data_IF_766764003397
#
_entry.id   IF_766764003397
#
_cell.length_a   1.000
_cell.length_b   1.000
_cell.length_c   1.000
_cell.angle_alpha   90.00
_cell.angle_beta   90.00
_cell.angle_gamma   90.00
#
_symmetry.space_group_name_H-M   'P 1'
#
loop_
_entity.id
_entity.type
_entity.pdbx_description
1 polymer ?
#
# COMPACT_ATOMS: atom_id res chain seq x y z
N UNK A 1 3.10 -15.26 -23.55
CA UNK A 1 3.67 -16.45 -23.39
C UNK A 1 3.65 -17.02 -22.24
N UNK A 2 2.50 -17.58 -21.16
CA UNK A 2 3.01 -17.94 -19.51
C UNK A 2 3.75 -19.29 -19.87
N UNK A 3 5.21 -19.04 -19.17
CA UNK A 3 6.06 -20.12 -18.81
C UNK A 3 4.99 -20.42 -17.74
N UNK A 4 5.24 -21.78 -17.64
CA UNK A 4 4.89 -22.33 -16.13
C UNK A 4 5.46 -21.68 -14.89
N UNK A 5 4.59 -21.71 -14.07
CA UNK A 5 5.24 -21.22 -12.77
C UNK A 5 5.79 -21.89 -12.02
N UNK A 6 7.30 -21.64 -12.30
CA UNK A 6 8.42 -22.85 -11.22
C UNK A 6 7.96 -22.19 -10.11
N UNK A 7 8.39 -23.04 -9.22
CA UNK A 7 8.27 -22.97 -7.53
C UNK A 7 9.39 -21.91 -7.13
N UNK A 8 8.44 -21.46 -6.64
CA UNK A 8 9.52 -19.85 -6.15
C UNK A 8 10.25 -20.50 -4.79
N UNK A 9 11.80 -20.00 -5.57
CA UNK A 9 12.98 -20.86 -4.30
C UNK A 9 13.37 -19.00 -3.80
N UNK A 10 13.40 -18.85 -2.60
CA UNK A 10 13.63 -17.51 -2.52
C UNK A 10 14.65 -17.30 -1.78
N UNK A 11 15.68 -18.00 -2.12
CA UNK A 11 17.09 -17.72 -2.23
C UNK A 11 17.67 -17.35 -3.44
N UNK A 12 16.90 -17.77 -4.70
CA UNK A 12 17.60 -17.80 -5.77
C UNK A 12 16.62 -16.70 -6.78
N UNK A 13 15.92 -16.24 -6.07
CA UNK A 13 14.80 -15.04 -6.65
C UNK A 13 15.52 -13.71 -6.99
N UNK A 14 15.17 -13.54 -8.45
CA UNK A 14 15.66 -12.30 -9.18
C UNK A 14 15.34 -10.92 -7.87
N UNK A 15 16.10 -10.44 -7.50
CA UNK A 15 15.80 -8.88 -6.92
C UNK A 15 16.46 -7.74 -7.52
N UNK A 16 15.86 -8.02 -8.75
CA UNK A 16 16.10 -6.58 -9.89
C UNK A 16 14.86 -6.08 -10.72
N UNK A 17 14.55 -5.53 -10.98
CA UNK A 17 13.06 -5.18 -11.87
C UNK A 17 12.32 -5.56 -11.50
N UNK A 18 10.93 -5.79 -12.51
CA UNK A 18 9.66 -5.91 -11.46
C UNK A 18 9.65 -6.99 -11.63
N UNK A 19 8.92 -8.05 -10.70
CA UNK A 19 8.74 -9.61 -10.38
C UNK A 19 7.24 -9.54 -9.64
N UNK A 20 6.70 -10.54 -10.26
CA UNK A 20 5.35 -11.11 -9.52
C UNK A 20 5.76 -12.32 -8.99
N UNK A 21 4.86 -12.46 -7.27
CA UNK A 21 4.93 -13.63 -6.67
C UNK A 21 3.21 -14.03 -6.93
N UNK A 22 2.97 -14.83 -7.45
CA UNK A 22 1.89 -15.49 -6.91
C UNK A 22 1.88 -16.32 -5.52
N UNK A 23 0.85 -15.95 -4.66
CA UNK A 23 0.87 -16.90 -3.59
C UNK A 23 -0.24 -16.94 -2.90
N UNK A 24 -1.23 -18.10 -2.61
CA UNK A 24 -2.36 -18.36 -2.73
C UNK A 24 -2.92 -18.50 -0.45
N UNK A 25 -3.42 -18.45 -0.21
CA UNK A 25 -3.87 -18.30 1.68
C UNK A 25 -2.50 -19.50 1.71
N UNK A 26 -2.06 -19.57 3.12
CA UNK A 26 -1.67 -20.42 3.62
C UNK A 26 0.13 -21.14 3.49
N UNK A 27 0.30 -20.10 1.72
CA UNK A 27 1.28 -20.75 0.81
C UNK A 27 2.88 -19.98 1.64
N UNK A 28 3.37 -19.46 2.95
CA UNK A 28 4.04 -18.62 3.42
C UNK A 28 4.41 -17.51 2.94
N UNK A 29 3.15 -16.59 2.82
CA UNK A 29 3.33 -15.16 1.60
C UNK A 29 4.87 -14.53 2.76
N UNK A 30 4.09 -14.38 3.89
CA UNK A 30 5.40 -13.30 4.95
C UNK A 30 6.58 -13.95 5.65
N UNK A 31 6.24 -15.22 5.33
CA UNK A 31 7.88 -15.88 5.37
C UNK A 31 8.73 -15.56 3.93
N UNK A 32 7.92 -15.93 3.08
CA UNK A 32 9.27 -15.02 1.65
C UNK A 32 9.46 -13.56 1.54
N UNK A 33 8.40 -13.22 2.17
CA UNK A 33 8.84 -11.88 2.45
C UNK A 33 9.82 -11.55 3.58
N UNK A 34 9.63 -12.35 3.90
CA UNK A 34 11.01 -11.93 5.23
C UNK A 34 12.36 -12.47 4.84
N UNK A 35 12.26 -14.00 3.98
CA UNK A 35 13.46 -14.29 3.34
C UNK A 35 14.16 -13.52 2.52
N UNK A 36 13.38 -12.68 1.40
CA UNK A 36 13.53 -11.91 0.54
C UNK A 36 14.16 -10.45 1.03
N UNK A 37 13.74 -10.02 2.18
CA UNK A 37 14.04 -9.03 3.09
C UNK A 37 15.61 -9.27 3.67
N UNK A 38 15.88 -10.47 4.03
CA UNK A 38 17.08 -10.94 4.73
C UNK A 38 18.38 -10.86 3.09
N UNK A 39 17.77 -11.16 2.26
CA UNK A 39 18.46 -10.99 1.05
C UNK A 39 19.19 -9.75 0.55
N UNK A 40 18.37 -8.86 0.78
CA UNK A 40 18.17 -7.28 0.41
C UNK A 40 19.71 -6.80 1.31
N UNK A 41 18.50 -7.15 2.67
CA UNK A 41 19.80 -6.62 3.91
C UNK A 41 21.57 -7.41 3.69
N UNK A 42 21.65 -8.81 3.14
CA UNK A 42 22.77 -8.74 2.68
C UNK A 42 23.80 -8.91 1.54
N UNK A 43 22.86 -8.75 1.03
CA UNK A 43 23.34 -8.55 -1.05
C UNK A 43 23.08 -9.79 -1.53
N UNK A 44 22.25 -10.64 -0.93
CA UNK A 44 22.77 -12.32 -0.91
C UNK A 44 22.09 -12.28 -2.54
N UNK A 45 23.04 -13.19 -3.09
CA UNK A 45 22.26 -14.23 -4.50
C UNK A 45 23.05 -13.97 -5.81
N UNK A 46 24.24 -13.26 -5.81
CA UNK A 46 25.21 -12.88 -7.23
C UNK A 46 24.25 -12.40 -8.20
N UNK A 47 24.47 -13.08 -9.34
CA UNK A 47 23.50 -12.22 -10.84
C UNK A 47 21.88 -12.00 -10.06
N UNK A 48 21.63 -12.77 -9.04
CA UNK A 48 19.98 -12.52 -8.92
C UNK A 48 20.18 -11.35 -7.52
N UNK A 49 21.01 -11.15 -7.05
CA UNK A 49 21.19 -9.86 -5.55
C UNK A 49 20.82 -8.52 -6.28
N UNK A 50 20.60 -7.97 -5.18
CA UNK A 50 20.42 -6.70 -5.66
C UNK A 50 21.58 -5.71 -5.68
N UNK A 51 22.30 -4.82 -6.42
CA UNK A 51 22.98 -4.01 -6.55
C UNK A 51 24.28 -3.73 -5.53
N UNK A 52 23.96 -3.74 -4.33
CA UNK A 52 24.31 -3.74 -2.91
C UNK A 52 23.66 -4.02 -1.67
N UNK A 53 23.92 -4.76 -0.61
CA UNK A 53 23.61 -4.75 0.50
C UNK A 53 22.53 -3.34 1.24
N UNK A 54 21.60 -3.59 1.64
CA UNK A 54 20.82 -2.26 1.99
C UNK A 54 20.60 -1.99 3.51
N UNK A 55 19.67 -1.47 3.86
CA UNK A 55 19.32 -1.26 5.70
C UNK A 55 17.92 -1.08 5.25
N UNK A 56 17.25 -1.08 6.67
CA UNK A 56 15.59 -1.13 6.89
C UNK A 56 15.03 -0.05 6.28
N UNK A 57 15.43 0.87 6.48
CA UNK A 57 14.96 2.44 5.60
C UNK A 57 15.01 2.29 4.18
N UNK A 58 16.06 1.62 3.63
CA UNK A 58 16.03 1.60 1.99
C UNK A 58 15.44 0.53 1.86
N UNK A 59 13.99 -0.56 2.26
CA UNK A 59 13.32 -1.40 1.41
C UNK A 59 12.45 -1.15 1.79
N UNK A 60 11.27 -0.74 0.81
CA UNK A 60 10.06 -0.21 0.92
C UNK A 60 9.28 -1.35 1.16
N UNK A 61 8.11 -1.49 2.10
CA UNK A 61 7.32 -2.56 1.89
C UNK A 61 5.97 -2.14 2.07
N UNK A 62 5.27 -1.87 1.36
CA UNK A 62 3.65 -1.72 1.73
C UNK A 62 2.30 -2.43 1.48
N UNK A 63 1.59 -2.38 2.67
CA UNK A 63 0.45 -3.10 2.35
C UNK A 63 -0.98 -1.92 2.45
N UNK A 64 -1.88 -3.11 2.76
CA UNK A 64 -3.36 -2.68 2.93
C UNK A 64 -3.84 -2.00 4.09
N UNK A 65 -3.48 -2.72 5.30
CA UNK A 65 -3.93 -2.57 6.62
C UNK A 65 -2.91 -1.98 7.60
N UNK A 66 -2.74 -1.50 8.65
CA UNK A 66 -2.36 -1.16 9.82
C UNK A 66 -2.20 -2.03 10.67
N UNK A 67 -3.03 -3.27 10.48
CA UNK A 67 -2.39 -4.63 11.25
C UNK A 67 -1.17 -5.15 10.54
N UNK A 68 -1.65 -5.11 9.11
CA UNK A 68 -0.32 -6.13 8.47
C UNK A 68 0.21 -5.34 8.64
N UNK A 69 0.93 -4.02 8.62
CA UNK A 69 2.30 -3.03 8.57
C UNK A 69 3.01 -3.74 9.95
N UNK A 70 2.19 -3.74 11.44
CA UNK A 70 3.09 -4.10 12.47
C UNK A 70 3.03 -6.00 12.34
N UNK A 71 2.08 -6.34 12.00
CA UNK A 71 2.84 -7.88 11.44
C UNK A 71 3.90 -7.90 10.82
N UNK A 72 3.81 -7.31 9.63
CA UNK A 72 5.09 -7.69 8.75
C UNK A 72 6.31 -7.07 9.76
N UNK A 73 6.53 -6.02 10.27
CA UNK A 73 7.34 -5.28 10.74
C UNK A 73 8.25 -6.19 11.74
N UNK A 74 6.95 -6.74 12.98
CA UNK A 74 7.36 -7.85 13.89
C UNK A 74 8.39 -9.13 13.29
N UNK A 75 7.67 -9.74 12.40
CA UNK A 75 8.08 -10.69 12.38
C UNK A 75 9.47 -10.66 11.01
N UNK A 76 9.52 -9.54 9.90
CA UNK A 76 10.41 -9.55 9.66
C UNK A 76 12.00 -9.38 10.68
N UNK A 77 11.44 -8.41 11.78
CA UNK A 77 12.74 -8.22 12.85
C UNK A 77 12.97 -9.35 13.27
N UNK A 78 12.02 -10.45 13.86
CA UNK A 78 12.26 -11.95 14.22
C UNK A 78 12.96 -12.80 13.61
N UNK A 79 12.75 -12.54 12.40
CA UNK A 79 13.61 -13.33 11.39
C UNK A 79 14.90 -12.94 11.14
N UNK A 80 15.26 -11.41 10.94
CA UNK A 80 16.11 -10.69 10.83
C UNK A 80 17.51 -11.17 12.19
N UNK A 81 17.33 -10.92 13.51
CA UNK A 81 17.64 -11.65 14.81
C UNK A 81 17.76 -12.78 14.51
N UNK A 82 17.13 -13.91 14.39
CA UNK A 82 17.31 -15.55 14.23
C UNK A 82 18.10 -16.42 13.15
N UNK A 83 18.59 -15.30 11.88
CA UNK A 83 19.54 -15.31 11.03
C UNK A 83 20.91 -14.55 11.54
N UNK A 84 20.66 -13.60 12.25
CA UNK A 84 21.83 -13.31 13.07
C UNK A 84 22.11 -14.05 13.96
N UNK A 85 21.89 -14.92 14.91
CA UNK A 85 22.32 -15.81 15.94
C UNK A 85 22.46 -17.34 15.11
N UNK A 86 22.02 -17.49 13.73
CA UNK A 86 22.26 -18.76 12.98
C UNK A 86 23.78 -18.36 11.99
N UNK A 87 24.05 -17.23 12.04
CA UNK A 87 24.94 -16.86 11.42
C UNK A 87 26.64 -16.81 12.50
N UNK A 88 26.02 -16.54 13.64
CA UNK A 88 27.00 -16.65 14.68
C UNK A 88 27.20 -17.55 15.43
N UNK A 89 26.17 -18.69 15.71
CA UNK A 89 26.37 -19.81 16.63
C UNK A 89 26.07 -21.21 15.85
N UNK A 90 25.87 -20.70 14.14
CA UNK A 90 24.95 -22.39 13.45
C UNK A 90 23.40 -22.68 14.61
N UNK A 91 23.33 -21.69 15.36
CA UNK A 91 21.45 -22.03 16.13
C UNK A 91 20.62 -22.13 15.85
N UNK A 92 19.62 -22.93 15.29
CA UNK A 92 18.46 -22.94 14.41
C UNK A 92 18.66 -23.83 13.22
N UNK A 93 17.34 -24.84 13.88
CA UNK A 93 16.80 -25.73 13.22
C UNK A 93 15.97 -25.44 11.71
N UNK A 94 16.28 -24.09 10.93
CA UNK A 94 15.47 -23.45 9.62
C UNK A 94 16.71 -23.81 8.72
N UNK A 95 16.11 -24.70 7.46
CA UNK A 95 16.74 -25.16 6.63
C UNK A 95 17.40 -24.45 5.77
N UNK A 96 16.61 -22.95 5.93
CA UNK A 96 16.26 -21.85 4.69
C UNK A 96 17.71 -20.86 5.72
N UNK A 97 17.42 -20.61 6.73
CA UNK A 97 18.87 -19.89 7.23
C UNK A 97 19.50 -20.61 7.18
N UNK A 98 20.28 -21.93 7.72
CA UNK A 98 21.32 -22.77 7.42
C UNK A 98 21.97 -22.45 5.71
N UNK A 99 20.94 -23.26 4.39
CA UNK A 99 21.29 -22.63 3.57
C UNK A 99 21.61 -21.46 3.19
N UNK A 100 21.30 -20.23 3.70
CA UNK A 100 21.46 -19.04 3.53
C UNK A 100 23.10 -18.69 3.78
N UNK A 101 23.02 -18.61 5.42
CA UNK A 101 24.73 -19.67 5.86
C UNK A 101 25.53 -19.83 5.22
N UNK A 102 25.83 -20.92 4.69
CA UNK A 102 26.27 -21.90 4.16
C UNK A 102 26.79 -21.26 2.93
N UNK A 103 25.82 -20.62 1.92
CA UNK A 103 26.31 -19.80 1.18
C UNK A 103 27.83 -18.46 1.08
N UNK A 104 27.40 -18.71 2.59
CA UNK A 104 28.95 -17.45 2.81
C UNK A 104 29.86 -18.28 3.29
N UNK A 105 31.39 -18.04 3.25
CA UNK A 105 33.04 -18.39 3.65
C UNK A 105 32.67 -17.62 4.96
N UNK A 106 33.05 -18.90 5.68
CA UNK A 106 33.07 -19.17 7.47
C UNK A 106 33.81 -17.75 7.79
N UNK A 107 34.27 -16.75 7.26
CA UNK A 107 35.32 -16.15 7.53
C UNK A 107 34.23 -14.85 7.14
N UNK A 108 33.47 -14.44 6.48
CA UNK A 108 32.34 -13.78 6.14
C UNK A 108 31.13 -13.80 7.44
N UNK A 109 31.23 -14.85 8.74
CA UNK A 109 29.50 -14.73 9.34
C UNK A 109 29.77 -14.23 10.26
N UNK A 110 30.68 -13.92 11.12
CA UNK A 110 30.56 -12.28 12.32
C UNK A 110 30.04 -11.60 11.29
N UNK A 111 31.00 -10.84 10.28
CA UNK A 111 30.57 -9.66 9.82
C UNK A 111 28.53 -9.26 9.09
N UNK A 112 28.53 -11.02 8.75
CA UNK A 112 26.76 -10.93 8.19
C UNK A 112 26.02 -10.94 9.19
N UNK A 113 26.43 -11.72 10.67
CA UNK A 113 25.65 -11.47 12.22
C UNK A 113 25.56 -10.28 12.29
N UNK A 114 26.24 -9.05 11.93
CA UNK A 114 27.00 -8.11 13.07
C UNK A 114 25.84 -7.17 12.01
N UNK A 115 25.85 -6.97 10.57
CA UNK A 115 24.67 -6.62 9.76
C UNK A 115 23.05 -6.53 10.20
N UNK A 116 23.16 -8.47 9.94
CA UNK A 116 21.53 -8.90 10.52
C UNK A 116 20.88 -8.32 11.62
N UNK A 117 21.85 -8.65 12.93
CA UNK A 117 21.66 -7.96 13.88
C UNK A 117 21.73 -6.37 14.09
N UNK A 118 22.51 -5.63 13.26
CA UNK A 118 22.04 -4.07 13.33
C UNK A 118 20.75 -3.72 12.47
N UNK A 119 20.30 -4.67 11.37
CA UNK A 119 18.99 -4.52 10.79
C UNK A 119 17.99 -4.49 11.63
N UNK A 120 17.99 -5.34 12.64
CA UNK A 120 16.83 -6.06 13.09
C UNK A 120 16.59 -4.72 14.33
N UNK A 121 18.15 -4.46 14.64
CA UNK A 121 17.14 -3.25 15.59
C UNK A 121 17.42 -1.92 15.10
N UNK A 122 17.47 -1.65 14.04
CA UNK A 122 16.63 -0.78 13.02
C UNK A 122 15.40 -0.63 12.38
N UNK A 123 14.83 -1.85 13.11
CA UNK A 123 13.47 -2.29 12.15
C UNK A 123 12.43 -0.99 12.59
N UNK A 124 12.51 -0.25 13.55
CA UNK A 124 11.50 0.78 13.82
C UNK A 124 11.61 1.69 13.21
N UNK A 125 12.55 1.81 12.43
CA UNK A 125 12.59 2.94 11.55
C UNK A 125 12.58 2.12 9.82
N UNK A 126 12.07 1.10 9.68
CA UNK A 126 11.79 0.29 8.76
C UNK A 126 10.57 1.03 7.79
N UNK A 127 10.75 0.88 6.10
CA UNK A 127 10.01 1.82 5.56
C UNK A 127 8.99 0.58 5.27
N UNK A 128 8.46 0.42 6.11
CA UNK A 128 7.05 -0.71 6.42
C UNK A 128 5.76 0.14 6.85
N UNK A 129 5.00 0.15 5.69
CA UNK A 129 3.68 1.12 5.73
C UNK A 129 2.50 0.89 4.93
N UNK A 130 1.30 1.14 5.61
CA UNK A 130 0.17 1.04 4.24
C UNK A 130 0.60 2.11 3.00
N UNK A 131 -0.09 1.45 2.43
CA UNK A 131 -0.28 2.22 0.59
C UNK A 131 -0.24 3.73 0.80
N UNK A 132 -1.15 4.00 1.47
CA UNK A 132 -1.90 5.64 1.97
C UNK A 132 -0.94 6.43 2.60
N UNK A 133 0.01 5.84 3.80
CA UNK A 133 0.71 6.10 4.80
C UNK A 133 2.09 6.38 3.83
N UNK A 134 2.58 5.28 2.86
CA UNK A 134 3.73 6.12 1.85
C UNK A 134 3.40 6.69 1.13
N UNK A 135 1.90 7.07 0.17
CA UNK A 135 1.77 8.39 -0.43
C UNK A 135 1.65 9.56 0.00
N UNK A 136 1.24 9.74 1.18
CA UNK A 136 1.07 10.61 2.24
C UNK A 136 2.08 10.95 2.89
N UNK A 137 3.02 10.72 3.05
CA UNK A 137 4.68 10.64 3.72
C UNK A 137 5.50 11.27 2.32
N UNK A 138 5.57 11.02 1.02
CA UNK A 138 5.94 11.44 -0.39
C UNK A 138 5.62 12.14 -0.56
N UNK A 139 3.67 12.71 -0.65
CA UNK A 139 3.21 14.17 -1.10
C UNK A 139 3.69 14.98 -0.28
N UNK A 140 4.11 15.14 1.58
CA UNK A 140 4.40 15.52 2.48
C UNK A 140 6.07 16.22 2.26
N UNK A 141 6.95 15.17 2.16
CA UNK A 141 8.77 15.57 1.41
C UNK A 141 8.89 15.95 0.61
N UNK A 142 7.65 15.90 -0.65
CA UNK A 142 8.04 16.53 -1.94
C UNK A 142 7.07 17.19 -1.94
N UNK A 143 6.38 18.26 -1.06
CA UNK A 143 5.34 19.19 -1.00
C UNK A 143 5.15 20.33 -1.93
N UNK A 144 6.83 20.84 -2.16
CA UNK A 144 7.28 21.64 -2.94
C UNK A 144 7.05 21.47 -4.46
N UNK A 145 7.66 20.25 -4.68
CA UNK A 145 7.74 19.63 -6.13
C UNK A 145 6.17 19.51 -6.72
N UNK A 146 5.49 18.83 -5.79
CA UNK A 146 3.99 18.93 -6.03
C UNK A 146 3.08 19.74 -6.24
N UNK A 147 3.58 21.53 -5.94
CA UNK A 147 2.62 22.57 -5.57
C UNK A 147 1.55 22.13 -4.67
N UNK A 148 1.63 21.29 -3.99
CA UNK A 148 0.64 20.90 -2.65
C UNK A 148 0.96 21.61 -1.40
N UNK A 149 -0.16 22.01 -0.63
CA UNK A 149 -0.29 22.60 0.40
C UNK A 149 0.59 21.98 1.70
N UNK A 150 1.57 22.79 2.44
CA UNK A 150 2.35 21.98 3.35
C UNK A 150 1.70 21.28 4.28
N UNK A 151 0.64 21.73 4.85
CA UNK A 151 -0.46 20.49 5.65
C UNK A 151 -1.71 20.10 5.17
N UNK A 152 -1.48 19.01 4.12
CA UNK A 152 -3.00 18.07 3.94
C UNK A 152 -3.56 17.00 5.19
N UNK A 153 -4.60 17.39 5.49
CA UNK A 153 -5.22 16.47 6.47
C UNK A 153 -5.97 15.24 5.44
N UNK A 154 -5.60 14.57 5.93
CA UNK A 154 -6.69 13.28 5.14
C UNK A 154 -8.16 12.91 5.92
N UNK A 155 -8.90 13.48 4.68
CA UNK A 155 -10.10 13.13 4.97
C UNK A 155 -10.71 11.52 4.64
N UNK A 156 -10.83 10.95 5.32
CA UNK A 156 -11.26 9.41 5.37
C UNK A 156 -13.03 9.30 5.28
N UNK A 157 -13.35 10.37 5.75
CA UNK A 157 -14.95 9.85 5.25
C UNK A 157 -15.56 11.85 4.50
N UNK A 158 -15.95 11.28 3.66
CA UNK A 158 -16.29 12.72 2.76
C UNK A 158 -17.72 12.81 3.00
N UNK A 159 -18.30 11.91 3.90
CA UNK A 159 -19.90 12.26 3.71
C UNK A 159 -20.74 13.52 3.84
N UNK A 160 -20.11 14.07 4.99
CA UNK A 160 -20.62 15.45 5.13
C UNK A 160 -19.82 16.62 4.06
N UNK A 161 -18.84 16.78 3.50
CA UNK A 161 -18.41 17.41 2.01
C UNK A 161 -19.41 17.42 1.48
N UNK A 162 -19.94 15.77 0.66
CA UNK A 162 -21.13 15.43 -0.16
C UNK A 162 -22.53 16.46 0.30
N UNK A 163 -22.44 15.51 1.61
CA UNK A 163 -24.21 15.94 2.12
C UNK A 163 -24.16 17.54 1.92
N UNK A 164 -23.08 18.44 2.21
CA UNK A 164 -23.16 19.82 1.59
C UNK A 164 -23.43 20.28 0.43
N UNK A 165 -22.25 19.88 -0.33
CA UNK A 165 -22.50 19.95 -2.04
C UNK A 165 -23.83 19.70 -2.58
N UNK A 166 -23.95 18.94 -2.23
CA UNK A 166 -25.72 18.18 -2.74
C UNK A 166 -26.61 19.53 -1.71
N UNK A 167 -26.73 19.90 -1.02
CA UNK A 167 -27.61 20.79 -0.50
C UNK A 167 -27.60 22.28 -0.97
N UNK A 168 -25.92 22.48 -0.84
CA UNK A 168 -25.78 23.58 -2.09
C UNK A 168 -26.16 23.47 -3.16
N UNK A 169 -26.00 22.67 -4.16
CA UNK A 169 -26.70 22.25 -5.30
C UNK A 169 -28.40 22.51 -5.29
N UNK A 170 -28.65 21.74 -4.20
CA UNK A 170 -30.54 22.49 -3.79
C UNK A 170 -30.78 23.39 -3.92
N UNK A 171 -30.10 24.22 -2.86
CA UNK A 171 -30.26 25.53 -3.24
C UNK A 171 -30.36 26.70 -3.96
N UNK A 172 -29.24 26.25 -4.92
CA UNK A 172 -28.74 26.86 -6.18
C UNK A 172 -29.58 26.85 -7.10
N UNK A 173 -30.29 25.08 -7.74
CA UNK A 173 -31.08 24.86 -8.90
C UNK A 173 -32.00 24.56 -8.70
N UNK A 174 -32.53 24.05 -7.33
CA UNK A 174 -33.76 23.00 -7.79
C UNK A 174 -34.75 23.97 -6.42
N UNK A 175 -34.19 24.88 -5.44
CA UNK A 175 -35.01 25.56 -4.47
C UNK A 175 -35.65 27.02 -5.75
N UNK A 176 -34.70 27.13 -6.39
CA UNK A 176 -35.57 28.40 -7.71
C UNK A 176 -36.31 28.03 -8.84
N UNK A 177 -36.62 26.69 -8.54
CA UNK A 177 -37.76 26.34 -9.53
C UNK A 177 -38.99 27.12 -9.59
N UNK A 178 -39.80 26.90 -10.69
CA UNK A 178 -41.15 26.86 -10.58
C UNK A 178 -42.00 26.63 -10.13
N UNK A 179 -43.55 26.57 -9.74
CA UNK A 179 -44.20 25.64 -8.86
C UNK A 179 -44.39 24.28 -9.37
N UNK A 180 -44.45 24.25 -10.81
CA UNK A 180 -45.12 22.80 -11.44
C UNK A 180 -43.71 21.66 -11.41
N UNK A 181 -41.78 22.51 -12.41
CA UNK A 181 -41.18 21.97 -11.95
C UNK A 181 -40.47 21.28 -10.62
N UNK A 182 -40.84 21.92 -9.68
CA UNK A 182 -40.53 21.91 -8.16
C UNK A 182 -40.84 20.98 -8.28
N UNK A 183 -42.62 20.64 -8.14
CA UNK A 183 -43.87 19.12 -8.23
C UNK A 183 -43.15 18.23 -8.39
N UNK A 184 -42.56 18.53 -9.99
CA UNK A 184 -41.80 17.01 -10.43
C UNK A 184 -40.81 16.65 -9.74
N UNK A 185 -39.80 17.34 -9.69
CA UNK A 185 -38.69 17.22 -8.40
C UNK A 185 -38.69 16.09 -7.72
N UNK A 186 -39.89 17.21 -6.95
CA UNK A 186 -40.08 16.51 -5.54
C UNK A 186 -40.80 15.16 -5.37
N UNK A 187 -41.48 14.56 -6.62
CA UNK A 187 -41.78 13.32 -7.17
C UNK A 187 -40.86 12.21 -6.90
N UNK A 188 -39.32 13.18 -7.54
CA UNK A 188 -38.06 12.17 -7.40
C UNK A 188 -37.98 12.03 -6.01
N UNK A 189 -37.21 13.05 -5.95
CA UNK A 189 -36.98 13.22 -4.56
C UNK A 189 -37.32 14.57 -3.61
N UNK A 190 -37.61 14.38 -2.53
CA UNK A 190 -38.48 15.06 -1.62
C UNK A 190 -38.01 16.05 -0.59
N UNK A 191 -36.37 15.99 -0.47
CA UNK A 191 -35.51 16.65 -0.01
C UNK A 191 -34.27 16.63 -0.56
N UNK A 192 -33.10 17.48 0.08
CA UNK A 192 -31.84 17.15 -0.31
C UNK A 192 -31.05 15.87 -0.03
N UNK A 193 -31.40 15.39 1.25
CA UNK A 193 -31.11 13.93 1.96
C UNK A 193 -31.15 12.65 1.05
N UNK A 194 -32.90 12.51 0.59
CA UNK A 194 -33.15 11.81 -0.54
C UNK A 194 -32.76 11.94 -2.15
N UNK A 195 -31.85 12.89 -2.54
CA UNK A 195 -31.12 12.98 -3.73
C UNK A 195 -29.81 12.53 -3.39
N UNK A 196 -29.68 12.79 -2.16
CA UNK A 196 -27.87 12.52 -1.25
C UNK A 196 -27.49 10.71 -1.68
N UNK A 197 -28.78 10.45 -1.23
CA UNK A 197 -28.81 8.56 -1.13
C UNK A 197 -29.52 8.38 -2.41
N UNK A 198 -30.16 9.00 -3.22
CA UNK A 198 -29.95 8.45 -4.70
C UNK A 198 -28.87 8.39 -5.75
N UNK A 199 -27.37 9.39 -5.56
CA UNK A 199 -26.87 9.88 -5.94
C UNK A 199 -25.53 8.05 -5.75
N UNK A 200 -25.72 7.75 -4.38
CA UNK A 200 -24.67 7.03 -4.37
C UNK A 200 -24.30 6.10 -5.20
N UNK A 201 -25.29 5.15 -6.04
CA UNK A 201 -24.61 4.50 -7.44
C UNK A 201 -23.87 5.09 -8.72
N UNK A 202 -24.74 6.00 -8.96
CA UNK A 202 -24.43 7.12 -10.33
C UNK A 202 -22.66 8.29 -9.48
N UNK A 203 -22.82 8.01 -8.61
CA UNK A 203 -21.09 8.80 -8.64
C UNK A 203 -20.00 7.89 -8.93
N UNK A 204 -20.03 6.59 -8.33
CA UNK A 204 -19.18 6.05 -8.92
C UNK A 204 -18.92 5.59 -10.19
N UNK A 205 -19.80 6.27 -11.69
CA UNK A 205 -19.94 6.00 -12.71
C UNK A 205 -20.46 7.51 -13.09
N UNK A 206 -20.04 8.75 -12.41
CA UNK A 206 -19.81 9.81 -13.26
C UNK A 206 -18.93 9.81 -14.37
N UNK A 207 -18.23 9.48 -14.93
CA UNK A 207 -17.35 9.45 -15.96
C UNK A 207 -18.36 9.30 -17.26
N UNK A 208 -19.01 8.04 -17.03
CA UNK A 208 -19.92 7.35 -17.99
C UNK A 208 -21.44 8.85 -18.37
N UNK A 209 -21.36 9.40 -17.52
CA UNK A 209 -22.75 10.27 -17.18
C UNK A 209 -22.20 11.52 -18.13
N UNK A 210 -22.62 11.76 -19.77
CA UNK A 210 -22.73 13.31 -20.26
C UNK A 210 -23.21 14.57 -19.91
N UNK A 211 -22.42 15.43 -20.25
CA UNK A 211 -22.78 16.78 -19.62
C UNK A 211 -24.00 16.98 -19.62
N UNK A 212 -24.87 17.33 -18.45
CA UNK A 212 -26.24 17.63 -18.56
C UNK A 212 -26.00 18.82 -18.30
N UNK A 213 -27.46 19.48 -19.24
CA UNK A 213 -28.02 21.18 -18.83
C UNK A 213 -28.73 21.69 -17.75
N UNK A 214 -28.27 22.75 -17.14
CA UNK A 214 -29.20 23.22 -15.82
C UNK A 214 -30.44 22.29 -16.01
N UNK A 215 -31.10 22.31 -14.14
CA UNK A 215 -32.34 21.76 -13.77
C UNK A 215 -33.24 22.13 -14.63
N UNK A 216 -33.16 23.74 -14.95
CA UNK A 216 -34.62 24.19 -15.08
C UNK A 216 -34.65 24.20 -16.62
N UNK A 217 -33.60 23.98 -17.84
CA UNK A 217 -33.39 23.45 -18.75
C UNK A 217 -33.95 22.30 -19.13
N UNK A 218 -33.27 21.90 -18.14
CA UNK A 218 -33.34 19.41 -18.43
C UNK A 218 -35.44 19.58 -18.33
N UNK A 219 -35.97 20.68 -17.53
CA UNK A 219 -37.35 20.42 -17.50
C UNK A 219 -38.15 21.25 -18.05
N UNK A 220 -37.55 22.03 -18.91
CA UNK A 220 -38.14 22.70 -20.19
C UNK A 220 -38.90 21.80 -20.80
N UNK A 221 -38.15 20.81 -21.35
CA UNK A 221 -38.41 19.62 -22.40
C UNK A 221 -39.58 18.42 -22.20
#
# INVERSE_FOLDING_TARGET
>A
MNAPLQPLDPLRFPLAGSRLIEASAGTGKTFTIAALYLRLVLGHGDAAAHARPLTPPEILVVTFTEAATQELRERIRARLAEAARCFRDGAGGDPLLQALRDAYPAEAWPGCACRLQLAAEWMDEAAVSTIHGWCQRMLREHAFDSGSLFTLSLEADQSESRAEAVRDYWRSFLAPLDAPSAAEVAAWWPDPMALEHALGTPMAHVDLLGEAPPPADALAD
#
